data_IF_235206350285
#
_entry.id   IF_235206350285
#
_cell.length_a   1.000
_cell.length_b   1.000
_cell.length_c   1.000
_cell.angle_alpha   90.00
_cell.angle_beta   90.00
_cell.angle_gamma   90.00
#
_symmetry.space_group_name_H-M   'P 1'
#
loop_
_entity.id
_entity.type
_entity.pdbx_description
1 polymer ?
#
# COMPACT_ATOMS: atom_id res chain seq x y z
N UNK A 1 24.02 -20.10 -12.44
CA UNK A 1 23.90 -18.84 -11.01
C UNK A 1 22.69 -17.67 -12.21
N UNK A 2 21.61 -18.56 -11.89
CA UNK A 2 20.34 -17.36 -12.14
C UNK A 2 20.63 -16.56 -11.33
N UNK A 3 20.82 -15.34 -11.30
CA UNK A 3 20.64 -14.56 -10.62
C UNK A 3 19.48 -13.99 -9.67
N UNK A 4 19.34 -13.17 -8.38
CA UNK A 4 18.19 -12.77 -7.94
C UNK A 4 17.20 -11.66 -8.49
N UNK A 5 18.01 -11.42 -9.95
CA UNK A 5 17.50 -10.76 -10.76
C UNK A 5 16.41 -11.60 -11.45
N UNK A 6 16.42 -12.65 -11.47
CA UNK A 6 15.60 -13.50 -12.76
C UNK A 6 14.25 -13.69 -11.98
N UNK A 7 14.49 -13.83 -10.58
CA UNK A 7 13.19 -14.20 -9.86
C UNK A 7 12.53 -12.89 -9.52
N UNK A 8 12.93 -11.98 -9.25
CA UNK A 8 12.31 -10.15 -9.65
C UNK A 8 11.43 -10.04 -10.97
N UNK A 9 11.71 -10.24 -11.84
CA UNK A 9 11.43 -10.18 -13.30
C UNK A 9 10.15 -11.27 -13.29
N UNK A 10 10.02 -12.22 -12.58
CA UNK A 10 8.71 -13.12 -12.83
C UNK A 10 7.47 -12.86 -11.77
N UNK A 11 8.14 -12.15 -11.33
CA UNK A 11 7.01 -11.95 -10.00
C UNK A 11 6.11 -10.29 -9.52
N UNK A 12 6.93 -9.61 -10.80
CA UNK A 12 6.52 -8.61 -11.11
C UNK A 12 4.79 -8.12 -11.63
N UNK A 13 3.83 -8.77 -10.46
CA UNK A 13 2.55 -8.44 -10.55
C UNK A 13 1.87 -7.55 -9.56
N UNK A 14 2.59 -7.24 -8.52
CA UNK A 14 1.87 -6.08 -7.24
C UNK A 14 3.11 -5.02 -7.08
N UNK A 15 2.18 -3.94 -6.81
CA UNK A 15 3.02 -2.71 -6.30
C UNK A 15 3.97 -2.71 -5.27
N UNK A 16 4.01 -3.76 -4.16
CA UNK A 16 5.27 -3.83 -3.72
C UNK A 16 6.62 -4.22 -4.54
N UNK A 17 6.38 -5.49 -5.56
CA UNK A 17 7.22 -5.91 -6.66
C UNK A 17 7.92 -4.53 -7.03
N UNK A 18 6.97 -3.90 -7.55
CA UNK A 18 7.54 -2.63 -8.09
C UNK A 18 8.30 -1.70 -7.62
N UNK A 19 8.22 -0.95 -6.48
CA UNK A 19 8.48 -0.18 -5.26
C UNK A 19 9.82 -1.02 -4.78
N UNK A 20 10.16 -2.13 -4.91
CA UNK A 20 11.45 -3.13 -4.55
C UNK A 20 12.38 -2.96 -5.71
N UNK A 21 12.19 -3.28 -6.90
CA UNK A 21 12.71 -3.15 -8.10
C UNK A 21 12.83 -2.06 -8.64
N UNK A 22 12.37 -0.74 -8.49
CA UNK A 22 13.44 0.86 -8.28
C UNK A 22 14.02 0.96 -7.09
N UNK A 23 13.93 0.36 -6.18
CA UNK A 23 15.21 0.38 -5.05
C UNK A 23 16.34 0.25 -5.47
N UNK A 24 16.44 -2.37 -5.71
CA UNK A 24 16.97 -2.73 -6.30
C UNK A 24 17.91 -1.70 -7.22
N UNK A 25 17.36 -0.86 -8.43
CA UNK A 25 17.88 -0.48 -9.64
C UNK A 25 18.83 0.43 -9.40
N UNK A 26 18.72 1.39 -8.26
CA UNK A 26 19.38 2.24 -8.06
C UNK A 26 20.52 1.94 -7.56
N UNK A 27 21.03 0.63 -6.59
CA UNK A 27 21.99 0.22 -6.13
C UNK A 27 22.93 -0.37 -6.85
N UNK A 28 22.54 -1.11 -7.47
CA UNK A 28 23.10 -2.33 -8.33
C UNK A 28 23.95 -1.72 -9.78
N UNK A 29 23.61 -0.35 -9.73
CA UNK A 29 24.66 0.29 -10.86
C UNK A 29 25.54 1.42 -10.18
N UNK A 30 26.36 1.03 -9.11
CA UNK A 30 26.84 1.94 -9.00
C UNK A 30 28.47 2.92 -10.50
N UNK A 31 28.08 2.97 -11.08
CA UNK A 31 28.13 4.03 -12.17
C UNK A 31 27.35 5.06 -13.31
N UNK A 32 27.28 6.40 -12.53
CA UNK A 32 26.78 7.01 -13.12
C UNK A 32 27.51 7.45 -14.99
N UNK A 33 26.82 6.88 -15.94
CA UNK A 33 26.97 7.70 -17.04
C UNK A 33 25.82 8.56 -17.40
N UNK A 34 25.88 10.08 -17.51
CA UNK A 34 24.86 10.92 -17.39
C UNK A 34 24.27 10.52 -19.42
N UNK A 35 23.26 9.88 -19.23
CA UNK A 35 22.37 9.48 -20.70
C UNK A 35 20.68 10.05 -20.46
N UNK A 36 20.29 10.38 -21.78
CA UNK A 36 19.18 10.65 -21.77
C UNK A 36 18.15 9.54 -21.08
N UNK A 37 17.04 9.82 -20.75
CA UNK A 37 15.77 8.81 -20.13
C UNK A 37 14.80 8.47 -21.25
N UNK A 38 15.30 7.16 -21.86
CA UNK A 38 14.23 6.57 -22.34
C UNK A 38 13.45 5.83 -21.70
N UNK A 39 11.89 6.53 -21.86
CA UNK A 39 10.74 5.37 -21.07
C UNK A 39 10.41 4.16 -22.34
N UNK A 40 11.63 3.32 -21.57
CA UNK A 40 10.64 2.04 -22.37
C UNK A 40 9.46 1.16 -21.96
N UNK A 41 8.16 0.82 -22.61
CA UNK A 41 7.29 0.74 -21.62
C UNK A 41 7.48 -0.57 -21.20
N UNK A 42 6.81 -0.83 -19.76
CA UNK A 42 6.43 -1.97 -19.36
C UNK A 42 8.57 -1.99 -18.50
N UNK A 43 9.14 -1.28 -18.35
CA UNK A 43 9.94 -1.03 -17.09
C UNK A 43 9.65 -0.15 -16.60
N UNK A 44 9.91 -0.36 -15.00
CA UNK A 44 9.85 1.05 -14.06
C UNK A 44 10.53 1.48 -14.10
N UNK A 45 10.00 2.94 -14.28
CA UNK A 45 10.98 3.75 -14.44
C UNK A 45 12.28 4.06 -13.38
N UNK A 46 13.18 4.45 -14.04
CA UNK A 46 14.35 4.80 -13.75
C UNK A 46 14.30 5.90 -12.35
N UNK A 47 14.48 5.40 -10.95
CA UNK A 47 14.04 6.51 -10.70
C UNK A 47 14.82 7.64 -10.59
N UNK A 48 13.84 9.26 -10.56
CA UNK A 48 14.56 10.64 -10.80
C UNK A 48 15.72 10.84 -9.79
N UNK A 49 15.22 10.54 -8.58
CA UNK A 49 15.79 10.76 -7.31
C UNK A 49 16.42 9.94 -6.98
N UNK A 50 18.14 10.20 -6.34
CA UNK A 50 19.01 9.16 -5.76
C UNK A 50 18.39 8.75 -4.01
N UNK A 51 18.32 7.23 -3.99
CA UNK A 51 17.42 6.68 -2.71
C UNK A 51 18.26 7.77 -1.73
N UNK A 52 17.25 7.95 -0.69
CA UNK A 52 17.46 8.78 0.66
C UNK A 52 17.17 8.03 1.51
N UNK A 53 16.22 7.46 1.67
CA UNK A 53 15.82 6.36 2.69
C UNK A 53 16.24 5.40 3.09
N UNK A 54 16.94 5.17 4.58
CA UNK A 54 17.55 4.25 5.19
C UNK A 54 16.94 3.28 5.46
N UNK A 55 15.83 3.76 6.33
CA UNK A 55 14.39 2.99 6.36
C UNK A 55 13.18 2.99 6.74
N UNK A 56 12.64 1.82 6.42
CA UNK A 56 11.12 1.86 6.77
C UNK A 56 10.06 1.71 7.37
N UNK A 57 8.66 2.55 7.56
CA UNK A 57 8.42 2.37 8.65
C UNK A 57 6.68 1.88 7.66
N UNK A 58 6.29 1.18 8.39
CA UNK A 58 4.86 0.77 7.60
C UNK A 58 3.29 0.99 8.48
N UNK A 59 3.14 1.66 8.41
CA UNK A 59 1.73 1.95 9.63
C UNK A 59 0.46 1.33 8.43
N UNK A 60 0.06 0.07 9.32
CA UNK A 60 -0.66 -0.62 9.15
C UNK A 60 -2.35 -0.53 9.45
N UNK A 61 -3.74 0.18 9.20
CA UNK A 61 -4.36 0.40 9.85
C UNK A 61 -5.27 -0.94 9.43
N UNK A 62 -5.06 -1.55 10.60
CA UNK A 62 -6.20 -2.87 10.39
C UNK A 62 -7.71 -2.33 10.34
N UNK A 63 -8.12 -3.34 9.53
CA UNK A 63 -10.01 -3.25 9.66
C UNK A 63 -10.78 -2.21 8.73
N UNK A 64 -9.50 -1.97 7.56
CA UNK A 64 -10.17 -1.15 6.48
C UNK A 64 -10.91 0.12 6.90
N UNK A 65 -10.36 1.19 7.11
CA UNK A 65 -10.91 2.58 7.46
C UNK A 65 -11.29 3.27 6.36
N UNK A 66 -12.56 3.77 6.54
CA UNK A 66 -13.19 4.68 5.52
C UNK A 66 -12.30 5.53 4.23
N UNK A 67 -12.02 5.41 3.55
CA UNK A 67 -11.48 6.16 2.83
C UNK A 67 -11.82 7.37 2.58
N UNK A 68 -13.50 7.74 2.56
CA UNK A 68 -14.28 8.46 2.24
C UNK A 68 -14.30 9.41 3.50
N UNK A 69 -13.82 8.78 4.44
CA UNK A 69 -14.12 9.57 5.87
C UNK A 69 -12.46 9.95 5.87
N UNK A 70 -11.37 9.74 5.87
CA UNK A 70 -10.37 10.26 6.44
C UNK A 70 -9.80 11.22 5.31
N UNK A 71 -9.65 10.74 3.79
CA UNK A 71 -9.06 11.79 2.91
C UNK A 71 -9.84 12.18 1.77
N UNK A 72 -10.77 11.57 0.85
CA UNK A 72 -11.38 11.28 -0.26
C UNK A 72 -12.66 11.90 0.12
N UNK A 73 -13.15 12.81 0.84
CA UNK A 73 -14.47 13.56 0.12
C UNK A 73 -15.74 13.19 -0.61
N UNK A 74 -16.68 12.82 -0.57
CA UNK A 74 -17.53 13.01 -1.71
C UNK A 74 -18.73 13.70 -1.51
N UNK A 75 -18.51 15.08 -2.21
CA UNK A 75 -19.70 15.83 -2.02
C UNK A 75 -21.43 15.66 -2.80
N UNK A 76 -20.93 14.35 -3.11
CA UNK A 76 -22.60 13.90 -4.57
C UNK A 76 -23.07 13.21 -3.11
N UNK A 77 -22.07 12.13 -2.33
CA UNK A 77 -22.69 11.29 -1.14
C UNK A 77 -23.24 12.37 -0.40
N UNK A 78 -22.64 13.19 0.26
CA UNK A 78 -23.29 14.06 1.25
C UNK A 78 -24.83 14.57 0.61
N UNK A 79 -24.78 15.51 -0.52
CA UNK A 79 -25.73 15.72 -1.02
C UNK A 79 -26.99 15.11 -1.26
N UNK A 80 -26.70 13.43 -1.30
CA UNK A 80 -27.51 12.20 -1.52
C UNK A 80 -28.11 11.86 -0.02
N UNK A 81 -27.63 12.29 0.95
CA UNK A 81 -27.78 11.50 2.14
C UNK A 81 -28.98 11.03 2.82
N UNK A 82 -29.32 9.90 3.24
CA UNK A 82 -30.30 9.71 3.37
C UNK A 82 -31.53 8.84 2.22
N UNK A 83 -31.13 9.43 0.53
CA UNK A 83 -31.69 8.70 -0.37
C UNK A 83 -31.71 7.15 -0.44
N UNK A 84 -32.59 6.65 -1.32
CA UNK A 84 -32.26 5.17 -1.67
C UNK A 84 -31.69 5.10 -3.25
N UNK A 85 -30.62 4.63 -3.32
CA UNK A 85 -30.28 4.68 -4.21
C UNK A 85 -29.60 2.93 -5.58
N UNK A 86 -30.82 2.21 -4.85
CA UNK A 86 -30.09 0.94 -5.12
C UNK A 86 -30.12 -0.26 -6.62
N UNK A 87 -30.57 1.13 -7.13
CA UNK A 87 -31.34 -0.19 -8.87
C UNK A 87 -30.48 -0.13 -9.65
N UNK A 88 -29.35 1.28 -9.26
CA UNK A 88 -28.34 1.62 -10.43
C UNK A 88 -26.75 0.92 -10.22
N UNK A 89 -26.68 0.69 -8.66
CA UNK A 89 -25.27 -0.04 -8.40
C UNK A 89 -25.71 -1.40 -7.59
N UNK A 90 -26.84 -2.03 -7.75
CA UNK A 90 -27.67 -3.11 -7.05
C UNK A 90 -26.07 -4.22 -7.18
N UNK A 91 -26.00 -4.27 -9.00
CA UNK A 91 -25.56 -5.30 -8.70
C UNK A 91 -23.30 -5.33 -8.74
N UNK A 92 -23.53 -4.21 -8.00
CA UNK A 92 -21.96 -3.68 -7.26
C UNK A 92 -21.89 -3.96 -5.82
N UNK A 93 -23.29 -4.10 -5.05
CA UNK A 93 -23.06 -4.32 -3.78
C UNK A 93 -23.19 -5.95 -3.36
N UNK A 94 -22.31 -5.96 -2.50
CA UNK A 94 -22.21 -7.36 -1.86
C UNK A 94 -23.31 -8.25 -1.48
N UNK A 95 -24.20 -7.61 -0.73
CA UNK A 95 -25.15 -7.53 -0.20
C UNK A 95 -26.36 -6.70 -0.53
N UNK A 96 -26.91 -6.55 -1.41
CA UNK A 96 -27.74 -5.25 -1.76
C UNK A 96 -29.17 -5.41 -0.82
N UNK A 97 -29.71 -6.85 -0.64
CA UNK A 97 -30.93 -6.82 0.48
C UNK A 97 -30.92 -6.05 1.69
N UNK A 98 -29.72 -6.27 2.24
CA UNK A 98 -29.04 -5.79 3.63
C UNK A 98 -28.56 -3.80 3.52
N UNK A 99 -28.59 -3.27 2.35
CA UNK A 99 -27.73 -2.14 2.19
C UNK A 99 -29.20 -1.58 2.21
N UNK A 100 -28.44 0.03 3.34
CA UNK A 100 -29.62 1.37 3.64
C UNK A 100 -29.22 2.17 2.78
N UNK A 101 -29.82 3.20 3.20
CA UNK A 101 -29.54 4.63 2.65
C UNK A 101 -28.14 4.81 2.30
N UNK A 102 -28.24 5.91 1.18
CA UNK A 102 -26.58 6.56 1.20
C UNK A 102 -26.09 7.68 2.22
N UNK A 103 -25.07 7.08 2.52
CA UNK A 103 -24.72 7.75 3.96
C UNK A 103 -22.70 8.68 3.69
N UNK A 104 -23.72 9.88 3.64
CA UNK A 104 -23.12 11.19 3.46
C UNK A 104 -21.61 11.00 4.69
N UNK A 105 -20.46 11.30 4.59
CA UNK A 105 -19.48 11.48 5.77
C UNK A 105 -19.76 12.27 6.95
N UNK A 106 -20.29 11.62 8.05
CA UNK A 106 -20.25 12.99 9.02
C UNK A 106 -19.33 13.72 9.70
N UNK A 107 -17.92 13.41 9.64
CA UNK A 107 -16.73 14.72 9.41
C UNK A 107 -16.40 15.99 8.58
N UNK A 108 -15.81 16.54 9.00
CA UNK A 108 -15.78 17.86 8.37
C UNK A 108 -14.26 17.53 8.06
N UNK A 109 -14.21 18.25 6.29
CA UNK A 109 -13.05 18.08 5.60
C UNK A 109 -12.93 19.58 5.89
N UNK A 110 -11.05 20.00 5.35
CA UNK A 110 -10.58 21.06 5.19
C UNK A 110 -9.55 20.62 4.09
N UNK A 111 -8.80 21.50 3.67
CA UNK A 111 -7.26 21.33 2.68
C UNK A 111 -6.83 21.82 3.65
N UNK A 112 -5.54 21.25 3.14
CA UNK A 112 -4.40 21.54 4.56
C UNK A 112 -3.00 21.60 3.53
N UNK A 113 -2.09 22.76 3.97
CA UNK A 113 -0.64 22.33 3.26
C UNK A 113 -0.78 23.31 1.52
N UNK A 114 0.38 23.59 1.27
CA UNK A 114 0.38 24.30 -0.26
C UNK A 114 -0.25 23.00 -1.45
N UNK A 115 -0.20 21.83 -0.81
CA UNK A 115 -0.59 20.98 -1.83
C UNK A 115 -2.28 21.27 -1.84
N UNK A 116 -2.85 21.90 -0.99
CA UNK A 116 -4.25 21.88 -1.02
C UNK A 116 -5.16 20.42 -0.43
N UNK A 117 -4.39 19.20 -0.10
CA UNK A 117 -4.62 18.04 0.02
C UNK A 117 -6.54 18.21 1.08
N UNK A 118 -7.06 17.53 0.92
CA UNK A 118 -8.26 17.19 1.76
C UNK A 118 -8.09 16.36 2.66
N UNK A 119 -7.92 16.74 4.06
CA UNK A 119 -7.56 15.89 5.42
C UNK A 119 -8.98 15.68 5.74
N UNK A 120 -9.82 14.94 6.64
CA UNK A 120 -10.45 14.70 7.68
C UNK A 120 -10.74 15.78 9.21
N UNK A 121 -11.20 15.88 9.82
CA UNK A 121 -11.16 16.36 11.34
C UNK A 121 -10.52 15.13 11.85
N UNK A 122 -10.73 13.76 11.62
CA UNK A 122 -10.20 12.55 12.21
C UNK A 122 -8.55 12.49 12.20
N UNK A 123 -7.98 13.44 11.71
CA UNK A 123 -6.50 13.34 11.61
C UNK A 123 -6.11 14.85 11.58
N UNK A 124 -5.99 15.14 12.73
CA UNK A 124 -5.52 16.88 13.22
C UNK A 124 -3.68 16.86 13.01
N UNK A 125 -2.81 16.04 13.46
CA UNK A 125 -1.73 15.43 13.89
C UNK A 125 -1.39 15.30 12.28
N UNK A 126 -1.86 14.20 11.17
CA UNK A 126 -1.37 14.10 10.14
C UNK A 126 -1.49 15.03 8.80
N UNK A 127 -2.60 16.13 9.14
CA UNK A 127 -3.10 16.98 8.34
C UNK A 127 -2.02 18.45 8.64
N UNK A 128 -1.24 19.00 9.62
CA UNK A 128 0.00 19.50 9.31
C UNK A 128 1.65 18.72 8.74
N UNK A 129 1.23 17.79 7.97
CA UNK A 129 2.08 17.39 7.57
C UNK A 129 1.98 17.39 5.98
N UNK A 130 0.51 17.55 5.29
CA UNK A 130 -0.16 17.37 4.42
C UNK A 130 0.91 17.81 2.91
N UNK A 131 1.47 18.29 2.83
CA UNK A 131 2.77 18.73 1.84
C UNK A 131 3.64 17.70 1.87
N UNK A 132 4.20 17.38 3.20
CA UNK A 132 5.38 15.67 3.22
C UNK A 132 4.19 14.51 2.67
N UNK A 133 2.86 14.51 2.22
CA UNK A 133 1.97 13.06 1.69
C UNK A 133 2.21 13.14 0.54
N UNK A 134 1.92 11.99 0.04
CA UNK A 134 1.71 11.43 -1.13
C UNK A 134 0.78 10.21 -1.15
N UNK A 135 -0.33 11.09 -1.72
CA UNK A 135 -1.99 10.20 -1.23
C UNK A 135 -2.28 9.35 -2.45
N UNK A 136 -2.17 8.15 -2.57
CA UNK A 136 -2.42 7.17 -3.78
C UNK A 136 -4.32 6.81 -3.94
N UNK A 137 -4.79 7.97 -4.06
CA UNK A 137 -6.48 7.40 -4.08
C UNK A 137 -6.82 6.58 -5.50
N UNK A 138 -6.50 6.19 -6.20
CA UNK A 138 -6.30 5.02 -7.22
C UNK A 138 -6.27 3.63 -6.87
N UNK A 139 -6.02 3.64 -5.51
CA UNK A 139 -5.49 1.68 -5.19
C UNK A 139 -6.92 1.34 -5.13
N UNK A 140 -6.93 -0.19 -5.58
CA UNK A 140 -8.28 -1.04 -4.86
C UNK A 140 -7.80 -2.47 -5.29
N UNK A 141 -8.56 -3.21 -4.37
CA UNK A 141 -8.07 -4.87 -4.09
C UNK A 141 -9.33 -5.18 -5.50
N UNK A 142 -9.44 -6.59 -5.59
CA UNK A 142 -10.04 -7.31 -6.55
C UNK A 142 -10.91 -8.25 -5.99
N UNK A 143 -10.56 -8.50 -4.38
CA UNK A 143 -11.59 -8.88 -3.50
C UNK A 143 -12.16 -7.88 -2.35
N UNK A 144 -13.39 -8.83 -2.21
CA UNK A 144 -14.27 -7.71 -1.32
C UNK A 144 -14.11 -8.57 0.05
N UNK A 145 -13.85 -10.36 0.28
CA UNK A 145 -13.11 -10.45 1.66
C UNK A 145 -12.09 -9.62 2.08
N UNK A 146 -12.12 -9.71 3.58
CA UNK A 146 -10.57 -9.26 4.38
C UNK A 146 -9.43 -10.08 3.85
N UNK A 147 -9.73 -11.30 4.12
CA UNK A 147 -8.60 -12.43 4.33
C UNK A 147 -7.79 -12.56 2.83
N UNK A 148 -8.14 -12.53 1.78
CA UNK A 148 -7.45 -12.62 0.32
C UNK A 148 -6.91 -10.94 0.12
N UNK A 149 -7.80 -10.22 0.55
CA UNK A 149 -7.56 -8.39 0.58
C UNK A 149 -6.50 -8.59 1.48
N UNK A 150 -5.99 -8.66 2.40
CA UNK A 150 -4.92 -8.63 3.43
C UNK A 150 -3.73 -8.94 2.41
N UNK A 151 -3.85 -10.21 1.97
CA UNK A 151 -2.71 -10.83 1.77
C UNK A 151 -2.31 -10.32 0.37
N UNK A 152 -2.93 -9.63 -0.83
CA UNK A 152 -2.93 -8.95 -1.78
C UNK A 152 -1.93 -7.58 -1.25
N UNK A 153 -2.41 -7.13 0.07
CA UNK A 153 -2.47 -5.65 0.27
C UNK A 153 -0.49 -5.84 0.71
N UNK A 154 -0.25 -6.97 1.00
CA UNK A 154 0.92 -7.37 2.23
C UNK A 154 1.90 -8.02 1.14
N UNK A 155 1.57 -8.64 0.32
CA UNK A 155 2.38 -9.70 -0.41
C UNK A 155 1.96 -9.32 -2.19
N UNK A 156 1.18 -8.76 -2.53
CA UNK A 156 0.63 -8.61 -3.97
C UNK A 156 0.14 -9.95 -4.36
N UNK A 157 -0.56 -10.75 -3.64
CA UNK A 157 -1.26 -12.10 -3.95
C UNK A 157 -2.14 -11.99 -2.98
N UNK A 158 -3.35 -12.89 -3.57
CA UNK A 158 -4.55 -12.86 -2.88
C UNK A 158 -4.47 -14.82 -1.98
N UNK A 159 -3.54 -14.92 -2.43
CA UNK A 159 -3.41 -16.23 -1.77
C UNK A 159 -1.92 -16.14 -0.96
N UNK A 160 -1.74 -17.00 0.10
CA UNK A 160 -0.59 -17.45 1.28
C UNK A 160 0.57 -18.17 0.52
N UNK A 161 1.53 -18.00 1.19
CA UNK A 161 2.99 -18.19 0.88
C UNK A 161 3.71 -17.35 -0.33
N UNK A 162 3.12 -16.25 -0.25
CA UNK A 162 4.02 -15.51 -1.10
C UNK A 162 4.62 -14.57 0.15
N UNK A 163 5.92 -14.00 -0.39
CA UNK A 163 7.10 -13.10 0.85
C UNK A 163 6.32 -11.74 0.45
N UNK A 164 5.90 -10.98 2.12
CA UNK A 164 5.67 -10.07 2.81
C UNK A 164 6.80 -8.93 1.77
N UNK A 165 6.01 -7.30 2.00
CA UNK A 165 6.66 -6.19 1.58
C UNK A 165 8.98 -6.07 2.29
N UNK A 166 8.07 -6.29 3.53
CA UNK A 166 9.75 -6.50 4.24
C UNK A 166 10.71 -7.49 4.16
N UNK A 167 10.00 -8.96 4.05
CA UNK A 167 10.55 -10.15 3.74
C UNK A 167 11.44 -9.91 2.04
N UNK A 168 10.81 -8.82 1.29
CA UNK A 168 11.36 -9.17 -0.14
C UNK A 168 12.08 -7.67 0.21
N UNK A 169 12.27 -6.36 1.09
CA UNK A 169 13.21 -5.72 1.37
C UNK A 169 14.39 -6.12 1.92
N UNK A 170 14.36 -7.27 3.21
CA UNK A 170 15.42 -7.65 3.84
C UNK A 170 16.05 -8.55 3.25
N UNK A 171 15.23 -9.66 2.21
CA UNK A 171 16.52 -10.44 1.28
C UNK A 171 16.99 -9.71 0.00
N UNK A 172 16.01 -8.43 -0.38
CA UNK A 172 16.71 -7.93 -1.51
C UNK A 172 18.11 -7.02 -1.45
N UNK A 173 17.87 -6.19 -0.47
CA UNK A 173 18.49 -5.47 0.22
C UNK A 173 19.82 -5.69 1.29
N UNK A 174 19.06 -6.76 2.16
CA UNK A 174 20.04 -6.74 3.12
C UNK A 174 19.37 -6.32 4.31
N UNK A 175 20.34 -5.99 5.83
CA UNK A 175 20.24 -5.11 6.63
C UNK A 175 22.05 -4.75 6.86
N UNK A 176 22.08 -3.46 7.10
CA UNK A 176 23.14 -2.80 8.02
C UNK A 176 23.42 -3.50 9.35
N UNK A 177 22.37 -3.84 9.79
CA UNK A 177 22.35 -4.22 11.21
C UNK A 177 23.07 -5.65 11.27
N UNK A 178 23.72 -6.07 11.76
CA UNK A 178 24.32 -7.46 12.23
C UNK A 178 23.42 -8.00 13.47
N UNK A 179 23.21 -8.00 14.31
CA UNK A 179 22.50 -7.71 15.75
C UNK A 179 21.34 -7.63 16.03
N UNK A 180 20.69 -7.14 14.66
CA UNK A 180 18.64 -6.85 15.17
C UNK A 180 18.24 -7.17 13.58
N UNK A 181 17.13 -7.95 13.86
CA UNK A 181 16.36 -8.51 12.59
C UNK A 181 16.37 -7.14 11.40
N UNK A 182 16.15 -7.73 10.64
CA UNK A 182 16.24 -6.24 9.24
C UNK A 182 14.83 -5.99 9.39
N UNK A 183 13.92 -6.98 9.63
CA UNK A 183 12.64 -6.31 9.46
C UNK A 183 11.85 -7.33 10.82
N UNK A 184 10.68 -6.25 11.42
CA UNK A 184 9.84 -6.58 13.00
C UNK A 184 9.10 -6.18 12.34
N UNK A 185 7.97 -6.67 12.97
CA UNK A 185 6.28 -6.77 12.96
C UNK A 185 5.74 -6.55 14.20
N UNK A 186 5.13 -4.59 14.74
CA UNK A 186 4.99 -4.97 16.16
C UNK A 186 3.23 -5.02 15.66
N UNK A 187 2.53 -5.69 16.73
CA UNK A 187 1.36 -5.76 16.97
C UNK A 187 0.57 -4.74 18.00
N UNK A 188 -0.42 -5.04 16.91
CA UNK A 188 -1.48 -3.99 17.91
C UNK A 188 -1.61 -4.96 19.44
N UNK A 189 -1.87 -3.93 20.28
CA UNK A 189 -2.21 -4.60 21.72
C UNK A 189 -4.12 -5.73 21.96
N UNK A 190 -4.56 -4.85 20.57
CA UNK A 190 -5.94 -5.20 20.46
C UNK A 190 -5.89 -6.76 19.79
N UNK A 191 -4.74 -7.11 19.41
CA UNK A 191 -4.38 -8.54 18.54
C UNK A 191 -3.97 -8.44 16.93
N UNK A 192 -4.25 -9.02 16.78
CA UNK A 192 -3.67 -9.27 15.22
C UNK A 192 -4.74 -9.20 14.17
N UNK A 193 -4.33 -8.86 12.86
CA UNK A 193 -5.88 -9.03 12.40
C UNK A 193 -5.76 -10.39 12.05
N UNK A 194 -7.14 -10.18 10.87
CA UNK A 194 -7.62 -11.71 10.11
C UNK A 194 -6.17 -11.89 9.03
N UNK A 195 -6.05 -13.37 9.34
CA UNK A 195 -4.71 -14.18 8.70
C UNK A 195 -3.62 -13.78 9.93
N UNK A 196 -3.73 -13.28 10.61
CA UNK A 196 -2.38 -13.28 11.83
C UNK A 196 -1.29 -13.13 11.56
N UNK A 197 -0.03 -13.92 11.99
CA UNK A 197 1.28 -13.77 11.41
C UNK A 197 1.30 -14.07 9.77
N UNK A 198 0.32 -14.83 9.45
CA UNK A 198 0.28 -15.03 7.89
C UNK A 198 0.44 -14.41 6.70
N UNK A 199 0.37 -12.54 7.35
CA UNK A 199 0.37 -11.49 6.48
C UNK A 199 1.68 -10.68 6.53
N UNK A 200 2.46 -11.13 7.09
CA UNK A 200 3.92 -10.64 7.38
C UNK A 200 5.00 -12.23 7.04
N UNK A 201 4.79 -13.24 6.64
CA UNK A 201 5.95 -14.39 6.57
C UNK A 201 7.08 -13.86 5.40
N UNK A 202 7.41 -14.84 5.83
CA UNK A 202 8.81 -15.05 4.55
C UNK A 202 8.15 -15.61 2.94
N UNK A 203 7.17 -16.61 3.41
CA UNK A 203 6.64 -17.12 2.13
C UNK A 203 7.46 -17.74 1.63
N UNK A 204 7.90 -17.97 0.39
CA UNK A 204 8.92 -19.06 -0.33
C UNK A 204 10.07 -18.49 0.22
N UNK A 205 10.70 -17.55 0.43
CA UNK A 205 11.96 -17.53 1.05
C UNK A 205 12.31 -18.03 2.27
N UNK A 206 14.06 -18.06 2.60
CA UNK A 206 14.35 -18.63 3.63
C UNK A 206 13.64 -18.09 4.86
N UNK A 207 13.43 -18.64 6.00
CA UNK A 207 12.71 -18.13 7.01
C UNK A 207 13.69 -17.39 7.99
N UNK A 208 15.34 -16.70 7.44
CA UNK A 208 15.83 -15.91 7.91
C UNK A 208 15.21 -14.14 7.96
N UNK A 209 14.59 -14.40 6.72
CA UNK A 209 13.74 -13.17 6.07
C UNK A 209 12.47 -12.80 6.65
#
# INVERSE_FOLDING_TARGET
>A
MGGRRAVFRSLAGGISAAAVMCLLDGELRGEVGHGELSVVPGRPGRATQRPTATSVVHLFMNGGPSQMDLFDPKPELTRRHGQEHFDRIAGEVEFPDAAGALLGSPFRFAQHGHSGMWVSELLPELSRHADELALLRGMYTTNLTHEPALYKYHSGSEFTGRPSLGAWITWGLGSENQNLPGYVVLEDPQGLPVNGIDNWTAGFLPASY
#
